data_IF_300986422111
#
_entry.id   IF_300986422111
#
_cell.length_a   1.000
_cell.length_b   1.000
_cell.length_c   1.000
_cell.angle_alpha   90.00
_cell.angle_beta   90.00
_cell.angle_gamma   90.00
#
_symmetry.space_group_name_H-M   'P 1'
#
loop_
_entity.id
_entity.type
_entity.pdbx_description
1 polymer ?
#
# COMPACT_ATOMS: atom_id res chain seq x y z
N UNK A 1 -25.03 41.97 29.28
CA UNK A 1 -26.56 41.42 29.89
C UNK A 1 -26.70 39.99 29.80
N UNK A 2 -26.33 38.89 30.39
CA UNK A 2 -26.95 38.33 31.38
C UNK A 2 -28.13 37.58 30.11
N UNK A 3 -28.37 36.18 30.31
CA UNK A 3 -28.37 35.02 30.98
C UNK A 3 -28.99 33.78 30.81
N UNK A 4 -28.16 32.38 31.22
CA UNK A 4 -28.68 31.09 31.54
C UNK A 4 -29.98 30.88 31.16
N UNK A 5 -29.89 29.30 31.22
CA UNK A 5 -30.22 28.59 31.81
C UNK A 5 -30.43 27.19 30.99
N UNK A 6 -29.55 25.88 31.21
CA UNK A 6 -29.49 24.91 32.34
C UNK A 6 -30.97 24.02 32.67
N UNK A 7 -30.84 22.45 32.10
CA UNK A 7 -30.88 21.86 32.83
C UNK A 7 -32.29 21.54 33.12
N UNK A 8 -32.35 20.23 32.31
CA UNK A 8 -33.75 19.62 33.21
C UNK A 8 -33.57 17.81 32.84
N UNK A 9 -32.95 16.80 33.72
CA UNK A 9 -33.06 15.38 34.17
C UNK A 9 -34.49 15.01 34.53
N UNK A 10 -35.11 14.23 34.01
CA UNK A 10 -35.95 13.23 34.83
C UNK A 10 -35.83 11.80 35.00
N UNK A 11 -35.68 11.37 35.89
CA UNK A 11 -35.80 10.20 36.03
C UNK A 11 -36.84 9.57 36.80
N UNK A 12 -37.50 9.06 36.08
CA UNK A 12 -39.05 7.98 36.67
C UNK A 12 -38.69 6.85 36.79
N UNK A 13 -37.89 6.26 38.15
CA UNK A 13 -38.67 4.51 38.41
C UNK A 13 -40.40 4.34 39.04
N UNK A 14 -40.58 3.57 38.41
CA UNK A 14 -41.74 3.14 38.91
C UNK A 14 -41.78 1.61 39.18
N UNK A 15 -41.30 1.20 40.15
CA UNK A 15 -42.03 -0.10 40.70
C UNK A 15 -43.42 -0.55 40.99
N UNK A 16 -43.79 -1.36 40.31
CA UNK A 16 -45.16 -2.24 40.92
C UNK A 16 -45.53 -3.41 41.03
N UNK A 17 -45.58 -3.96 41.79
CA UNK A 17 -45.46 -5.44 42.18
C UNK A 17 -47.14 -6.04 41.55
N UNK A 18 -46.93 -7.49 41.52
CA UNK A 18 -47.69 -8.74 41.57
C UNK A 18 -49.04 -9.04 41.60
N UNK A 19 -49.88 -9.54 40.52
CA UNK A 19 -50.69 -10.14 40.57
C UNK A 19 -51.23 -11.55 39.71
N UNK A 20 -51.31 -12.86 40.07
CA UNK A 20 -51.05 -13.92 39.62
C UNK A 20 -52.69 -13.97 38.86
N UNK A 21 -52.06 -15.09 37.19
CA UNK A 21 -53.56 -15.61 36.64
C UNK A 21 -53.20 -16.19 35.80
N UNK A 22 -52.93 -17.15 35.29
CA UNK A 22 -53.00 -17.97 34.26
C UNK A 22 -53.81 -18.18 33.26
N UNK A 23 -53.11 -18.15 31.98
CA UNK A 23 -53.87 -18.97 30.53
C UNK A 23 -52.33 -18.97 29.88
N UNK A 24 -52.19 -19.85 29.23
CA UNK A 24 -51.26 -20.72 27.82
C UNK A 24 -51.99 -19.34 26.43
N UNK A 25 -50.78 -19.20 26.31
CA UNK A 25 -50.69 -19.63 24.22
C UNK A 25 -49.07 -18.96 24.25
N UNK A 26 -48.87 -20.11 23.22
CA UNK A 26 -47.44 -20.12 22.93
C UNK A 26 -46.99 -19.35 21.60
N UNK A 27 -46.39 -18.42 22.16
CA UNK A 27 -45.74 -17.71 20.73
C UNK A 27 -44.07 -17.06 21.53
N UNK A 28 -43.32 -18.49 21.26
CA UNK A 28 -41.73 -18.02 21.65
C UNK A 28 -41.31 -16.89 20.12
N UNK A 29 -40.92 -16.08 20.74
CA UNK A 29 -39.65 -14.95 19.76
C UNK A 29 -38.68 -15.03 20.38
N UNK A 30 -38.01 -16.19 21.07
CA UNK A 30 -36.53 -15.85 21.28
C UNK A 30 -35.66 -14.88 20.59
N UNK A 31 -35.60 -13.72 20.58
CA UNK A 31 -34.36 -12.79 20.46
C UNK A 31 -33.31 -13.42 20.79
N UNK A 32 -32.97 -14.71 20.23
CA UNK A 32 -31.17 -14.94 20.67
C UNK A 32 -30.68 -14.06 19.98
N UNK A 33 -29.75 -13.08 20.62
CA UNK A 33 -28.36 -12.39 19.85
C UNK A 33 -27.65 -13.82 20.03
N UNK A 34 -27.84 -14.85 19.20
CA UNK A 34 -26.94 -15.78 18.67
C UNK A 34 -25.05 -15.05 18.46
N UNK A 35 -24.55 -14.22 19.23
CA UNK A 35 -23.47 -14.14 19.06
C UNK A 35 -22.78 -15.81 19.27
N UNK A 36 -22.65 -16.51 17.86
CA UNK A 36 -22.07 -17.18 17.45
C UNK A 36 -20.57 -17.01 17.36
N UNK A 37 -19.57 -17.26 18.54
CA UNK A 37 -18.71 -17.52 18.19
C UNK A 37 -17.85 -17.53 17.45
N UNK A 38 -17.64 -17.58 16.18
CA UNK A 38 -17.10 -18.69 15.00
C UNK A 38 -15.91 -19.01 15.43
N UNK A 39 -15.96 -20.38 15.06
CA UNK A 39 -14.61 -21.38 15.48
C UNK A 39 -13.78 -21.15 14.19
N UNK A 40 -13.51 -19.89 13.40
CA UNK A 40 -12.98 -19.08 12.21
C UNK A 40 -11.75 -18.18 12.45
N UNK A 41 -10.64 -18.65 12.49
CA UNK A 41 -9.82 -18.48 12.63
C UNK A 41 -8.37 -17.66 11.83
N UNK A 42 -7.99 -17.02 11.93
CA UNK A 42 -7.29 -15.97 10.54
C UNK A 42 -5.74 -16.08 11.04
N UNK A 43 -4.71 -16.51 9.87
CA UNK A 43 -3.38 -16.41 10.32
C UNK A 43 -2.59 -15.00 9.56
N UNK A 44 -1.73 -14.62 10.08
CA UNK A 44 -0.88 -13.55 9.55
C UNK A 44 0.45 -13.94 9.62
N UNK A 45 1.28 -13.75 8.63
CA UNK A 45 2.86 -13.93 8.74
C UNK A 45 3.49 -12.89 8.38
N UNK A 46 4.37 -11.82 9.11
CA UNK A 46 4.90 -10.55 8.75
C UNK A 46 6.18 -10.59 8.45
N UNK A 47 6.89 -10.13 7.30
CA UNK A 47 8.35 -10.38 7.26
C UNK A 47 9.22 -9.43 8.46
N UNK A 48 8.76 -8.02 8.65
CA UNK A 48 9.16 -7.32 10.15
C UNK A 48 8.29 -6.72 10.85
N UNK A 49 8.21 -6.34 12.02
CA UNK A 49 7.59 -5.66 12.98
C UNK A 49 6.70 -4.03 12.79
N UNK A 50 6.31 -3.62 13.58
CA UNK A 50 5.98 -2.47 13.82
C UNK A 50 6.96 -1.59 13.44
N UNK A 51 8.17 -1.78 13.60
CA UNK A 51 8.87 -0.83 13.05
C UNK A 51 9.10 -0.58 11.78
N UNK A 52 9.05 -1.38 10.46
CA UNK A 52 8.91 -1.00 9.53
C UNK A 52 7.15 -0.46 9.06
N UNK A 53 7.15 0.45 8.53
CA UNK A 53 6.39 1.52 7.80
C UNK A 53 5.36 0.27 7.07
N UNK A 54 6.03 -0.55 6.37
CA UNK A 54 5.29 -1.19 5.20
C UNK A 54 4.25 -2.23 6.17
N UNK A 55 5.02 -3.56 7.12
CA UNK A 55 4.47 -4.19 7.98
C UNK A 55 3.62 -4.01 8.92
N UNK A 56 3.62 -2.06 9.22
CA UNK A 56 2.78 -1.72 10.35
C UNK A 56 1.37 -1.53 9.49
N UNK A 57 0.92 -1.71 8.49
CA UNK A 57 -0.15 -1.30 7.35
C UNK A 57 -0.85 -2.63 8.12
N UNK A 58 -0.26 -3.32 7.38
CA UNK A 58 -0.76 -5.00 7.20
C UNK A 58 -0.99 -5.15 8.62
N UNK A 59 -0.30 -5.13 10.00
CA UNK A 59 -0.13 -5.08 11.20
C UNK A 59 -1.91 -4.40 11.36
N UNK A 60 -2.27 -3.05 11.13
CA UNK A 60 -3.15 -2.54 11.67
C UNK A 60 -4.34 -3.18 11.03
N UNK A 61 -4.21 -3.15 9.34
CA UNK A 61 -5.55 -3.76 8.61
C UNK A 61 -6.01 -5.00 9.22
N UNK A 62 -4.99 -6.23 9.84
CA UNK A 62 -5.42 -7.33 10.27
C UNK A 62 -5.91 -7.44 11.38
N UNK A 63 -5.80 -6.57 12.28
CA UNK A 63 -6.64 -6.01 13.68
C UNK A 63 -7.61 -5.47 13.46
N UNK A 64 -7.90 -4.42 12.55
CA UNK A 64 -9.10 -3.88 11.94
C UNK A 64 -10.05 -4.69 11.44
N UNK A 65 -9.52 -5.32 10.10
CA UNK A 65 -10.75 -6.77 9.95
C UNK A 65 -11.01 -7.48 10.83
N UNK A 66 -10.27 -8.29 11.40
CA UNK A 66 -10.62 -9.43 12.11
C UNK A 66 -11.32 -8.57 13.18
N UNK A 67 -11.12 -7.44 13.76
CA UNK A 67 -11.97 -7.17 14.99
C UNK A 67 -13.25 -7.12 14.33
N UNK A 68 -13.61 -6.17 13.50
CA UNK A 68 -14.77 -5.70 12.60
C UNK A 68 -15.34 -7.18 12.27
N UNK A 69 -15.04 -8.12 11.80
CA UNK A 69 -15.45 -9.07 11.74
C UNK A 69 -15.86 -10.16 12.81
N UNK A 70 -15.32 -9.75 14.02
CA UNK A 70 -15.46 -10.58 15.36
C UNK A 70 -14.54 -12.19 15.29
N UNK A 71 -13.62 -12.04 14.54
CA UNK A 71 -13.05 -13.97 14.08
C UNK A 71 -11.94 -13.34 15.20
N UNK A 72 -11.57 -14.64 15.54
CA UNK A 72 -9.88 -15.07 16.28
C UNK A 72 -8.63 -14.99 15.35
N UNK A 73 -7.72 -13.98 15.69
CA UNK A 73 -6.48 -14.17 14.63
C UNK A 73 -5.31 -14.12 15.56
N UNK A 74 -4.07 -14.73 14.77
CA UNK A 74 -3.03 -15.02 15.42
C UNK A 74 -2.10 -13.78 14.10
N UNK A 75 -0.85 -13.41 14.63
CA UNK A 75 0.31 -12.41 13.95
C UNK A 75 1.44 -12.89 14.05
N UNK A 76 2.03 -13.22 13.35
CA UNK A 76 3.35 -13.74 13.50
C UNK A 76 4.23 -13.23 12.79
N UNK A 77 5.22 -12.42 13.70
CA UNK A 77 6.21 -10.71 13.13
C UNK A 77 7.52 -11.87 13.10
N UNK A 78 8.18 -10.43 11.95
CA UNK A 78 10.03 -11.25 11.73
C UNK A 78 10.46 -12.98 11.19
N UNK A 79 9.15 -12.63 10.50
CA UNK A 79 8.78 -14.47 9.67
C UNK A 79 10.00 -14.14 8.18
N UNK A 80 11.28 -14.81 8.50
CA UNK A 80 12.31 -14.50 7.24
C UNK A 80 11.59 -14.93 5.82
N UNK A 81 12.07 -14.52 4.41
CA UNK A 81 11.77 -14.84 3.21
C UNK A 81 12.27 -16.42 2.78
N UNK A 82 11.76 -17.47 3.42
CA UNK A 82 12.19 -18.73 3.50
C UNK A 82 11.70 -19.62 3.90
N UNK A 83 12.42 -20.86 4.23
CA UNK A 83 11.64 -22.23 4.66
C UNK A 83 10.75 -21.61 5.65
N UNK A 84 11.60 -20.78 6.70
CA UNK A 84 10.51 -20.11 7.81
C UNK A 84 9.35 -20.10 7.50
N UNK A 85 8.69 -19.12 6.75
CA UNK A 85 7.21 -18.37 5.97
C UNK A 85 6.72 -19.86 5.83
N UNK A 86 7.33 -21.22 5.30
CA UNK A 86 6.24 -22.41 4.84
C UNK A 86 6.50 -23.02 6.37
N UNK A 87 7.45 -22.94 6.96
CA UNK A 87 7.44 -23.52 8.97
C UNK A 87 6.04 -22.98 9.47
N UNK A 88 5.84 -21.49 9.48
CA UNK A 88 4.83 -20.72 9.86
C UNK A 88 3.65 -21.04 9.41
N UNK A 89 3.54 -21.02 8.23
CA UNK A 89 2.06 -20.95 7.44
C UNK A 89 1.51 -22.81 7.40
N UNK A 90 2.53 -23.80 7.75
CA UNK A 90 2.25 -24.93 8.53
C UNK A 90 1.81 -24.63 9.74
N UNK A 91 2.58 -24.37 10.44
CA UNK A 91 2.21 -24.21 12.12
C UNK A 91 0.83 -23.44 12.39
N UNK A 92 0.30 -22.66 11.54
CA UNK A 92 -0.88 -21.99 11.61
C UNK A 92 -1.71 -22.73 10.83
N UNK A 93 -1.74 -23.20 10.31
CA UNK A 93 -2.65 -24.29 9.18
C UNK A 93 -3.07 -25.66 10.44
N UNK A 94 -2.21 -26.14 11.11
CA UNK A 94 -2.01 -27.15 12.13
C UNK A 94 -3.00 -26.61 13.24
N UNK A 95 -2.81 -25.22 13.76
CA UNK A 95 -3.44 -24.97 14.64
C UNK A 95 -5.19 -24.44 14.66
N UNK A 96 -5.16 -24.71 13.27
CA UNK A 96 -6.69 -24.53 12.84
C UNK A 96 -7.05 -23.24 12.42
N UNK A 97 -5.89 -22.28 11.80
CA UNK A 97 -6.13 -21.39 10.98
C UNK A 97 -7.14 -21.33 9.56
N UNK A 98 -8.63 -21.41 9.18
CA UNK A 98 -9.09 -21.60 8.01
C UNK A 98 -8.89 -20.84 6.94
N UNK A 99 -7.77 -19.50 7.38
CA UNK A 99 -7.42 -18.44 6.25
C UNK A 99 -6.04 -17.78 6.81
N UNK A 100 -5.09 -17.80 6.20
CA UNK A 100 -3.29 -17.45 6.47
C UNK A 100 -3.17 -16.15 4.82
N UNK A 101 -2.57 -15.20 6.07
CA UNK A 101 -2.47 -14.14 4.58
C UNK A 101 -0.62 -14.07 4.92
N UNK A 102 0.08 -13.70 4.03
CA UNK A 102 1.53 -13.33 3.78
C UNK A 102 1.97 -12.37 3.10
N UNK A 103 2.87 -11.43 3.99
CA UNK A 103 2.92 -9.72 3.03
C UNK A 103 4.21 -9.74 2.16
N UNK A 104 5.37 -10.69 2.70
CA UNK A 104 6.38 -10.08 2.11
C UNK A 104 6.66 -10.53 0.56
N UNK A 105 7.32 -10.30 -0.75
CA UNK A 105 7.19 -10.86 -1.93
C UNK A 105 8.08 -11.74 -2.05
N UNK A 106 9.06 -12.35 -1.61
CA UNK A 106 9.59 -13.45 -1.00
C UNK A 106 8.90 -14.72 -0.03
N UNK A 107 7.79 -14.08 0.23
CA UNK A 107 7.15 -15.55 0.86
C UNK A 107 6.46 -16.02 -0.28
N UNK A 108 6.39 -15.59 -1.28
CA UNK A 108 4.92 -16.16 -2.30
C UNK A 108 4.80 -18.26 -2.58
N UNK A 109 6.89 -18.23 -3.03
CA UNK A 109 7.08 -19.83 -3.37
C UNK A 109 6.82 -20.54 -1.74
N UNK A 110 6.93 -19.98 -0.93
CA UNK A 110 6.65 -21.12 0.32
C UNK A 110 5.04 -21.00 0.74
N UNK A 111 4.74 -19.64 0.55
CA UNK A 111 2.77 -20.06 0.54
C UNK A 111 2.16 -20.42 -0.34
N UNK A 112 2.43 -20.74 -1.52
CA UNK A 112 2.12 -21.82 -2.66
C UNK A 112 2.34 -23.37 -2.33
N UNK A 113 3.88 -22.98 -1.23
CA UNK A 113 3.74 -24.81 -0.97
C UNK A 113 3.24 -25.27 0.14
N UNK A 114 2.92 -24.35 1.04
CA UNK A 114 1.95 -24.42 1.75
C UNK A 114 0.15 -24.36 1.56
N UNK A 115 -0.07 -24.23 0.64
CA UNK A 115 -1.24 -24.53 0.26
C UNK A 115 -1.39 -25.88 -0.94
N UNK A 116 -0.67 -25.99 -1.60
CA UNK A 116 -0.58 -27.32 -1.84
C UNK A 116 -0.70 -28.49 -1.11
N UNK A 117 0.25 -28.43 0.36
CA UNK A 117 0.37 -29.46 1.58
C UNK A 117 -1.36 -29.23 2.26
N UNK A 118 -1.42 -27.96 2.22
CA UNK A 118 -2.81 -27.71 2.84
C UNK A 118 -3.95 -27.48 2.39
N UNK A 119 -5.09 -28.45 2.06
CA UNK A 119 -6.02 -28.11 0.26
C UNK A 119 -6.62 -27.29 0.95
N UNK A 120 -7.51 -27.35 2.20
CA UNK A 120 -9.12 -27.22 2.74
C UNK A 120 -8.26 -25.97 3.65
N UNK A 121 -7.22 -25.21 3.53
CA UNK A 121 -6.53 -23.68 4.25
C UNK A 121 -6.94 -22.81 3.26
N UNK A 122 -7.28 -21.45 2.87
CA UNK A 122 -7.10 -20.72 1.64
C UNK A 122 -5.62 -20.19 2.49
N UNK A 123 -5.22 -19.57 1.60
CA UNK A 123 -3.68 -19.29 1.69
C UNK A 123 -3.71 -18.04 0.73
N UNK A 124 -3.61 -16.36 1.48
CA UNK A 124 -3.18 -15.54 0.50
C UNK A 124 -2.04 -14.70 0.75
N UNK A 125 -1.62 -13.98 -0.48
CA UNK A 125 -0.18 -13.60 -0.81
C UNK A 125 -0.17 -12.26 -1.21
N UNK A 126 0.42 -11.55 -0.55
CA UNK A 126 0.08 -9.74 -0.79
C UNK A 126 1.49 -9.56 -1.63
N UNK A 127 1.17 -8.75 -2.98
CA UNK A 127 2.83 -8.18 -3.59
C UNK A 127 2.93 -9.85 -4.75
N UNK A 128 2.01 -10.65 -4.44
CA UNK A 128 2.58 -12.21 -5.39
C UNK A 128 2.08 -11.98 -6.84
N UNK A 129 2.84 -13.02 -7.55
CA UNK A 129 2.25 -12.76 -8.68
C UNK A 129 2.23 -14.29 -9.63
N UNK A 130 1.90 -14.83 -8.63
CA UNK A 130 1.62 -16.55 -8.94
C UNK A 130 0.61 -17.20 -9.21
N UNK A 131 -0.41 -16.81 -8.19
CA UNK A 131 -1.60 -17.27 -8.18
C UNK A 131 -2.98 -17.49 -9.63
N UNK A 132 -2.52 -16.92 -10.36
CA UNK A 132 -3.66 -17.41 -11.74
C UNK A 132 -2.32 -18.58 -12.29
N UNK A 133 -1.25 -18.34 -12.55
CA UNK A 133 -0.36 -19.05 -13.08
C UNK A 133 -0.70 -20.56 -12.76
N UNK A 134 -0.42 -20.25 -10.95
CA UNK A 134 -0.33 -21.51 -10.30
C UNK A 134 -1.49 -22.67 -10.09
N UNK A 135 -2.83 -21.55 -10.58
CA UNK A 135 -3.94 -22.85 -10.63
C UNK A 135 -5.12 -23.11 -9.35
N UNK A 136 -3.99 -22.58 -8.26
CA UNK A 136 -5.06 -23.66 -7.42
C UNK A 136 -6.18 -22.39 -6.69
N UNK A 137 -6.96 -23.45 -6.39
CA UNK A 137 -8.14 -23.17 -5.81
C UNK A 137 -8.16 -22.18 -4.55
N UNK A 138 -7.41 -22.63 -3.78
CA UNK A 138 -6.84 -21.95 -2.31
C UNK A 138 -5.87 -21.31 -2.26
N UNK A 139 -5.02 -20.84 -3.39
CA UNK A 139 -4.09 -19.42 -3.41
C UNK A 139 -4.24 -18.06 -3.94
N UNK A 140 -4.30 -16.77 -3.65
CA UNK A 140 -4.33 -16.28 -4.68
C UNK A 140 -3.44 -14.65 -3.99
N UNK A 141 -3.46 -14.19 -4.75
CA UNK A 141 -2.38 -13.10 -4.81
C UNK A 141 -3.65 -11.22 -4.79
N UNK A 142 -3.15 -10.77 -3.96
CA UNK A 142 -3.40 -9.17 -3.90
C UNK A 142 -2.43 -8.14 -3.52
N UNK A 143 -2.81 -6.76 -4.41
CA UNK A 143 -2.04 -5.68 -4.87
C UNK A 143 -3.56 -4.27 -4.76
N UNK A 144 -2.16 -3.71 -4.62
CA UNK A 144 -3.49 -2.07 -4.59
C UNK A 144 -2.90 -1.43 -6.19
N UNK A 145 -3.26 -1.09 -6.63
CA UNK A 145 -3.15 0.60 -7.89
C UNK A 145 -2.30 1.56 -7.00
N UNK A 146 -1.15 1.04 -6.45
CA UNK A 146 -0.67 1.92 -5.83
C UNK A 146 0.43 3.43 -6.31
N UNK A 147 0.71 2.95 -7.82
CA UNK A 147 1.14 3.45 -8.74
C UNK A 147 -0.05 5.02 -8.74
N UNK A 148 -1.04 5.11 -8.21
CA UNK A 148 -1.95 6.18 -8.23
C UNK A 148 -1.79 6.66 -7.75
N UNK A 149 -1.53 6.35 -6.05
CA UNK A 149 -1.19 7.05 -4.70
C UNK A 149 0.49 7.94 -4.78
N UNK A 150 1.16 6.91 -5.40
CA UNK A 150 3.06 7.29 -5.80
C UNK A 150 2.83 8.70 -6.22
N UNK A 151 1.48 8.74 -7.79
CA UNK A 151 1.05 10.16 -8.62
C UNK A 151 1.30 11.02 -7.61
N UNK A 152 0.10 11.04 -6.85
CA UNK A 152 -0.34 12.26 -6.22
C UNK A 152 0.66 12.42 -5.33
N UNK A 153 1.17 11.35 -4.65
CA UNK A 153 2.64 11.80 -3.66
C UNK A 153 3.68 12.72 -4.32
N UNK A 154 3.50 12.57 -5.63
CA UNK A 154 4.69 12.83 -6.29
C UNK A 154 4.34 14.66 -6.70
N UNK A 155 2.66 14.73 -6.74
CA UNK A 155 2.43 15.98 -6.98
C UNK A 155 2.89 17.18 -5.83
N UNK A 156 2.40 16.46 -4.61
CA UNK A 156 3.42 17.47 -3.86
C UNK A 156 4.35 17.66 -3.69
N UNK A 157 5.46 16.65 -4.23
CA UNK A 157 6.62 17.16 -4.48
C UNK A 157 6.84 18.02 -5.59
N UNK A 158 6.76 17.80 -6.45
CA UNK A 158 6.35 19.07 -7.54
C UNK A 158 6.28 20.07 -7.18
N UNK A 159 4.87 20.61 -6.33
CA UNK A 159 4.49 21.63 -5.99
C UNK A 159 5.42 21.94 -5.20
N UNK A 160 6.60 21.54 -4.06
CA UNK A 160 7.05 21.95 -2.79
C UNK A 160 8.30 22.40 -4.12
N UNK A 161 9.08 21.90 -5.30
CA UNK A 161 9.78 21.98 -6.16
C UNK A 161 10.05 23.65 -6.58
N UNK A 162 8.38 23.42 -7.04
CA UNK A 162 8.16 25.31 -7.11
C UNK A 162 8.08 26.04 -6.66
N UNK A 163 7.70 25.91 -5.40
CA UNK A 163 7.75 26.79 -4.19
C UNK A 163 8.89 27.41 -3.53
N UNK A 164 10.33 26.15 -3.93
CA UNK A 164 11.77 26.67 -3.71
C UNK A 164 12.10 27.38 -4.83
N UNK A 165 11.57 26.87 -6.23
CA UNK A 165 12.26 27.68 -6.96
C UNK A 165 11.66 29.17 -7.25
N UNK A 166 10.61 29.06 -6.25
CA UNK A 166 9.96 30.68 -6.74
C UNK A 166 10.31 31.53 -5.16
N UNK A 167 11.00 30.68 -4.42
CA UNK A 167 11.69 31.40 -3.38
C UNK A 167 13.15 31.87 -3.68
N UNK A 168 13.82 31.11 -4.69
CA UNK A 168 14.95 31.64 -5.07
C UNK A 168 15.99 30.37 -4.35
N UNK A 169 15.65 29.58 -3.69
CA UNK A 169 16.68 28.72 -2.87
C UNK A 169 17.55 27.88 -4.62
N UNK A 170 16.80 27.78 -5.44
CA UNK A 170 17.64 27.14 -6.51
C UNK A 170 17.17 27.83 -7.86
N UNK A 171 17.34 27.26 -9.09
CA UNK A 171 16.76 27.40 -10.27
C UNK A 171 16.12 26.23 -10.75
N UNK A 172 15.53 25.98 -11.69
CA UNK A 172 14.41 25.27 -12.28
C UNK A 172 15.13 24.34 -12.55
N UNK A 173 16.21 24.27 -13.62
CA UNK A 173 17.36 23.39 -14.26
C UNK A 173 17.97 22.19 -13.09
N UNK A 174 17.69 22.81 -11.45
CA UNK A 174 18.47 22.27 -10.67
C UNK A 174 17.40 21.33 -9.42
N UNK A 175 15.99 20.89 -10.45
CA UNK A 175 15.03 20.68 -9.63
C UNK A 175 15.28 18.89 -10.05
N UNK A 176 16.07 18.58 -8.85
CA UNK A 176 16.30 16.89 -8.69
C UNK A 176 15.81 16.66 -7.95
N UNK A 177 15.28 15.30 -7.78
CA UNK A 177 14.62 14.57 -6.70
C UNK A 177 15.79 13.40 -6.36
N UNK A 178 15.81 13.00 -5.13
CA UNK A 178 16.22 11.64 -4.76
C UNK A 178 15.33 10.42 -4.60
N UNK A 179 15.66 9.58 -4.89
CA UNK A 179 14.75 8.31 -4.78
C UNK A 179 15.79 7.39 -4.05
N UNK A 180 15.55 6.16 -2.95
CA UNK A 180 15.86 5.42 -2.03
C UNK A 180 15.18 4.24 -2.47
N UNK A 181 15.43 3.19 -3.04
CA UNK A 181 14.71 1.93 -3.96
C UNK A 181 15.66 0.95 -2.73
N UNK A 182 14.80 0.15 -2.73
CA UNK A 182 14.86 -1.33 -2.14
C UNK A 182 15.58 -2.30 -3.34
N UNK A 183 14.64 -2.75 -4.16
CA UNK A 183 15.42 -3.58 -5.28
C UNK A 183 14.91 -2.91 -6.67
N UNK A 184 15.19 -3.72 -7.70
CA UNK A 184 15.15 -3.04 -8.75
C UNK A 184 14.00 -4.17 -9.59
N UNK A 185 12.86 -4.57 -8.52
CA UNK A 185 11.65 -5.30 -8.98
C UNK A 185 10.90 -3.93 -9.60
N UNK A 186 9.81 -4.93 -10.16
CA UNK A 186 8.32 -4.01 -10.86
C UNK A 186 8.23 -2.91 -10.51
N UNK A 187 7.29 -3.54 -9.02
CA UNK A 187 6.88 -2.78 -8.10
C UNK A 187 7.69 -1.64 -7.57
N UNK A 188 8.96 -1.50 -7.54
CA UNK A 188 10.10 -0.36 -6.85
C UNK A 188 10.02 0.62 -7.97
N UNK A 189 9.87 -0.50 -9.32
CA UNK A 189 10.38 0.23 -10.69
C UNK A 189 9.06 1.60 -11.01
N UNK A 190 7.72 0.88 -10.80
CA UNK A 190 6.03 1.58 -11.07
C UNK A 190 6.19 2.70 -9.89
N UNK A 191 6.65 2.40 -8.84
CA UNK A 191 6.99 3.05 -7.39
C UNK A 191 7.20 4.30 -7.83
N UNK A 192 8.90 4.44 -7.90
CA UNK A 192 9.42 5.91 -8.24
C UNK A 192 9.01 6.42 -9.45
N UNK A 193 8.64 5.62 -10.62
CA UNK A 193 8.27 6.40 -12.10
C UNK A 193 6.76 7.16 -11.53
N UNK A 194 5.78 6.16 -11.47
CA UNK A 194 4.76 7.23 -10.75
C UNK A 194 4.66 8.04 -9.93
N UNK A 195 5.93 8.41 -9.23
CA UNK A 195 5.98 9.47 -8.45
C UNK A 195 6.58 10.76 -9.14
N UNK A 196 7.33 10.04 -10.16
CA UNK A 196 8.23 10.80 -11.30
C UNK A 196 7.48 12.19 -12.04
N UNK A 197 6.65 11.17 -12.92
CA UNK A 197 5.57 11.68 -13.65
C UNK A 197 4.40 12.56 -12.88
N UNK A 198 4.08 12.04 -11.20
CA UNK A 198 3.35 13.23 -10.47
C UNK A 198 4.01 14.77 -10.20
N UNK A 199 5.64 14.38 -10.36
CA UNK A 199 6.00 15.61 -9.70
C UNK A 199 6.03 16.18 -11.12
N UNK A 200 6.51 15.75 -12.16
CA UNK A 200 7.16 16.63 -13.51
C UNK A 200 5.27 16.92 -14.12
N UNK A 201 4.12 16.27 -13.41
CA UNK A 201 3.19 16.82 -14.35
C UNK A 201 3.10 18.20 -13.46
N UNK A 202 3.53 19.27 -12.21
CA UNK A 202 3.41 20.40 -12.14
C UNK A 202 4.97 20.82 -11.97
N UNK A 203 5.64 20.20 -11.89
CA UNK A 203 7.21 20.63 -12.39
C UNK A 203 7.87 20.32 -13.27
N UNK A 204 7.80 20.64 -14.88
CA UNK A 204 7.97 19.95 -15.75
C UNK A 204 9.57 19.64 -16.09
N UNK A 205 10.36 20.52 -15.32
CA UNK A 205 11.94 20.70 -15.15
C UNK A 205 12.31 19.29 -14.11
N UNK A 206 11.73 18.94 -13.16
CA UNK A 206 12.15 17.67 -12.61
C UNK A 206 13.01 16.66 -13.14
N UNK A 207 14.38 16.43 -12.81
CA UNK A 207 14.70 15.23 -12.72
C UNK A 207 15.18 14.46 -11.90
N UNK A 208 15.17 13.18 -11.53
CA UNK A 208 15.47 11.57 -10.63
C UNK A 208 16.68 11.06 -10.68
N UNK A 209 17.35 11.21 -9.40
CA UNK A 209 18.28 9.63 -9.49
C UNK A 209 17.84 9.11 -8.37
N UNK A 210 18.23 7.77 -8.91
CA UNK A 210 17.31 6.46 -7.67
C UNK A 210 18.72 5.76 -7.47
N UNK A 211 18.82 5.13 -6.11
CA UNK A 211 19.57 4.26 -5.57
C UNK A 211 19.22 3.70 -5.17
N UNK A 212 19.58 2.18 -5.01
CA UNK A 212 19.10 1.06 -4.07
C UNK A 212 19.88 0.26 -2.84
N UNK A 213 19.44 0.02 -2.40
CA UNK A 213 19.78 -0.83 -0.95
C UNK A 213 20.36 -2.29 -0.70
N UNK A 214 19.28 -3.16 -1.59
CA UNK A 214 19.65 -4.36 -2.19
C UNK A 214 18.83 -5.19 -0.42
N UNK A 215 17.62 -4.32 -0.06
CA UNK A 215 17.13 -5.14 1.10
C UNK A 215 15.59 -3.77 1.51
N UNK A 216 14.83 -4.30 1.74
CA UNK A 216 13.37 -3.76 2.27
C UNK A 216 13.42 -3.21 3.51
N UNK A 217 14.14 -3.79 4.08
CA UNK A 217 14.69 -2.67 5.85
C UNK A 217 15.97 -2.86 6.22
N UNK A 218 16.66 -1.47 5.63
CA UNK A 218 18.08 -1.37 6.64
C UNK A 218 18.18 -0.20 6.35
N UNK A 219 18.23 0.56 7.93
CA UNK A 219 18.23 1.98 7.99
C UNK A 219 19.76 2.43 7.79
N UNK A 220 20.80 1.40 7.89
CA UNK A 220 21.95 2.19 8.12
C UNK A 220 21.78 2.79 6.57
N UNK A 221 21.94 1.75 5.43
CA UNK A 221 22.16 1.61 3.97
C UNK A 221 20.79 2.97 3.23
N UNK A 222 19.82 2.76 4.07
CA UNK A 222 18.75 4.01 3.51
C UNK A 222 18.93 5.26 3.94
N UNK A 223 19.54 5.41 4.74
CA UNK A 223 20.06 6.47 5.59
C UNK A 223 21.16 7.52 4.45
N UNK A 224 22.39 6.32 4.79
CA UNK A 224 23.68 6.30 3.63
C UNK A 224 23.00 6.58 2.13
N UNK A 225 22.37 6.04 1.69
CA UNK A 225 21.62 6.54 0.53
C UNK A 225 21.35 7.74 0.03
N UNK A 226 20.12 8.18 0.95
CA UNK A 226 19.26 9.51 1.39
C UNK A 226 20.75 10.72 1.33
N UNK A 227 21.83 10.24 2.33
CA UNK A 227 22.65 11.45 2.62
C UNK A 227 23.79 11.75 0.95
N UNK A 228 23.71 10.50 0.20
CA UNK A 228 24.34 10.63 -0.95
C UNK A 228 24.07 11.14 -2.22
N UNK A 229 22.49 11.36 -1.64
CA UNK A 229 21.45 11.55 -3.39
C UNK A 229 21.42 13.25 -2.49
N UNK A 230 21.16 13.37 -1.25
CA UNK A 230 21.18 15.01 -0.90
C UNK A 230 22.95 15.73 -1.39
N UNK A 231 23.91 14.94 -1.01
CA UNK A 231 24.90 15.48 -1.65
C UNK A 231 25.14 15.75 -2.87
N UNK A 232 24.48 14.66 -3.60
CA UNK A 232 24.66 14.63 -5.55
C UNK A 232 23.25 16.11 -6.13
N UNK A 233 23.16 17.27 -5.15
CA UNK A 233 22.37 18.22 -5.18
C UNK A 233 20.85 17.89 -5.67
N UNK A 234 20.27 16.86 -4.77
CA UNK A 234 18.85 16.65 -4.68
C UNK A 234 17.59 17.48 -3.81
N UNK A 235 16.84 18.20 -4.39
CA UNK A 235 16.16 18.86 -3.26
C UNK A 235 15.34 18.65 -2.78
N UNK A 236 14.99 17.17 -2.79
CA UNK A 236 13.49 16.65 -2.37
C UNK A 236 14.17 15.15 -1.94
N UNK A 237 13.84 14.21 -1.40
CA UNK A 237 14.04 12.92 -1.36
C UNK A 237 12.54 12.08 -1.50
N UNK A 238 12.36 10.97 -2.01
CA UNK A 238 11.54 10.33 -1.37
C UNK A 238 12.08 8.61 -1.47
N UNK A 239 11.04 7.64 -1.53
CA UNK A 239 11.44 6.11 -1.01
C UNK A 239 10.62 5.31 -1.39
N UNK A 240 11.37 3.95 -1.57
CA UNK A 240 10.56 2.47 -1.38
C UNK A 240 11.62 1.65 -0.54
N UNK A 241 11.89 2.05 0.29
CA UNK A 241 12.61 1.27 1.32
C UNK A 241 11.93 1.77 2.83
N UNK A 242 11.97 0.79 3.71
CA UNK A 242 11.01 0.46 5.16
C UNK A 242 11.16 1.16 6.33
N UNK A 243 12.50 1.42 6.01
CA UNK A 243 12.58 1.91 7.56
C UNK A 243 12.81 3.86 7.88
N UNK A 244 13.18 4.29 9.30
CA UNK A 244 13.10 5.83 9.43
C UNK A 244 14.98 6.35 8.70
N UNK A 245 15.43 5.64 7.98
CA UNK A 245 16.60 5.91 7.64
C UNK A 245 16.84 7.39 6.57
N UNK A 246 16.03 6.86 5.67
CA UNK A 246 15.91 8.60 4.71
C UNK A 246 15.52 9.78 5.41
N UNK A 247 14.20 9.30 5.93
CA UNK A 247 13.35 10.17 6.56
C UNK A 247 13.86 11.03 7.38
N UNK A 248 14.83 10.53 8.39
CA UNK A 248 15.41 10.82 9.76
C UNK A 248 17.30 11.55 8.89
N UNK A 249 17.74 11.55 7.46
CA UNK A 249 18.27 11.70 7.31
C UNK A 249 18.09 13.40 6.38
N UNK A 250 16.97 13.38 6.64
CA UNK A 250 16.02 14.60 5.43
C UNK A 250 16.21 15.27 6.33
N UNK A 251 15.07 15.19 7.73
CA UNK A 251 15.12 16.09 8.89
C UNK A 251 16.68 16.53 9.19
N UNK A 252 17.36 15.84 9.65
CA UNK A 252 18.95 16.32 9.77
C UNK A 252 19.59 17.13 8.77
N UNK A 253 19.49 16.82 7.46
CA UNK A 253 19.73 18.10 6.31
C UNK A 253 18.33 19.26 6.34
N UNK A 254 17.47 19.13 6.65
CA UNK A 254 16.44 20.49 6.23
C UNK A 254 16.27 20.26 5.03
N UNK A 255 15.62 18.41 4.40
CA UNK A 255 15.75 18.60 2.64
C UNK A 255 13.89 18.13 2.52
N UNK A 256 12.99 18.37 2.05
CA UNK A 256 11.74 18.19 2.59
C UNK A 256 11.55 16.29 1.60
N UNK A 257 11.18 15.58 2.18
CA UNK A 257 11.08 14.46 2.29
C UNK A 257 9.37 13.84 1.91
N UNK A 258 9.30 12.86 1.15
CA UNK A 258 7.70 12.41 0.64
C UNK A 258 8.11 10.60 1.05
N UNK A 259 7.65 10.05 2.29
CA UNK A 259 7.86 8.93 2.62
C UNK A 259 6.59 8.46 2.04
N UNK A 260 7.01 6.68 1.87
CA UNK A 260 6.26 5.61 1.59
C UNK A 260 5.59 4.57 2.60
N UNK A 261 4.32 3.95 2.35
CA UNK A 261 3.58 3.35 3.24
C UNK A 261 3.47 3.85 5.26
N UNK A 262 4.28 4.81 5.50
CA UNK A 262 3.77 5.88 6.93
C UNK A 262 4.07 6.71 7.04
N UNK A 263 3.76 7.66 7.83
CA UNK A 263 3.55 9.19 7.99
C UNK A 263 4.79 9.00 9.08
N UNK A 264 5.56 9.45 8.84
CA UNK A 264 6.91 9.72 9.35
C UNK A 264 7.14 11.04 10.63
N UNK A 265 6.14 12.31 9.83
CA UNK A 265 5.78 13.05 10.47
C UNK A 265 6.06 13.18 11.83
N UNK A 266 5.73 12.66 13.08
CA UNK A 266 5.67 12.33 14.20
C UNK A 266 7.22 12.81 14.50
N UNK A 267 8.62 12.18 13.65
CA UNK A 267 10.05 11.85 13.79
C UNK A 267 10.50 13.02 13.06
N UNK A 268 9.90 13.33 11.97
CA UNK A 268 10.60 14.46 10.68
C UNK A 268 9.53 15.37 10.50
N UNK A 269 9.03 15.95 11.49
CA UNK A 269 7.69 16.98 11.77
C UNK A 269 8.21 18.54 10.79
N UNK A 270 9.57 19.08 10.04
CA UNK A 270 9.85 20.30 9.54
C UNK A 270 10.36 19.55 7.98
N UNK A 271 10.70 18.70 7.35
CA UNK A 271 10.68 18.02 6.06
C UNK A 271 9.77 16.88 5.66
N UNK A 272 8.76 15.99 6.57
CA UNK A 272 7.85 15.68 6.19
C UNK A 272 6.98 16.38 5.29
N UNK A 273 6.45 15.75 3.97
CA UNK A 273 5.32 16.36 3.34
C UNK A 273 4.11 15.59 3.29
N UNK A 274 4.01 14.19 3.38
CA UNK A 274 3.07 12.85 2.63
C UNK A 274 3.56 11.81 2.77
N UNK A 275 2.45 10.80 2.72
CA UNK A 275 3.37 9.28 2.51
C UNK A 275 1.68 8.96 1.48
N UNK A 276 2.37 8.13 0.21
CA UNK A 276 0.52 7.29 0.08
C UNK A 276 1.50 5.85 0.66
N UNK A 277 -0.02 5.58 0.85
CA UNK A 277 0.58 3.94 1.47
C UNK A 277 -1.06 2.76 0.79
N UNK A 278 -1.27 1.57 1.08
CA UNK A 278 -1.67 0.89 0.85
C UNK A 278 -2.55 0.39 2.36
N UNK A 279 -3.85 0.62 2.06
CA UNK A 279 -4.76 -0.25 3.37
C UNK A 279 -5.23 -1.32 2.99
N UNK A 280 -4.76 -1.88 3.55
CA UNK A 280 -4.63 -3.32 3.55
C UNK A 280 -6.56 -4.68 4.12
N UNK A 281 -7.12 -3.52 5.37
CA UNK A 281 -8.23 -4.18 5.59
C UNK A 281 -9.34 -4.22 4.17
N UNK A 282 -9.40 -3.28 3.23
CA UNK A 282 -10.72 -3.83 2.45
C UNK A 282 -10.45 -5.34 1.86
N UNK A 283 -9.05 -5.55 1.84
CA UNK A 283 -8.68 -6.77 1.06
C UNK A 283 -9.06 -7.95 2.12
N UNK A 284 -8.75 -7.64 3.13
CA UNK A 284 -8.78 -8.82 4.46
C UNK A 284 -10.00 -9.24 4.64
N UNK A 285 -10.87 -7.76 5.39
CA UNK A 285 -12.29 -8.14 5.38
C UNK A 285 -12.92 -9.32 3.94
N UNK A 286 -12.87 -8.74 2.62
CA UNK A 286 -13.32 -9.37 1.23
C UNK A 286 -12.92 -11.05 1.37
N UNK A 287 -11.41 -11.19 1.72
CA UNK A 287 -10.85 -12.43 1.67
C UNK A 287 -11.55 -13.29 2.74
N UNK A 288 -11.37 -13.04 4.22
CA UNK A 288 -11.65 -13.43 5.59
C UNK A 288 -13.31 -13.98 5.11
N UNK A 289 -14.40 -12.71 4.89
CA UNK A 289 -15.80 -12.99 4.48
C UNK A 289 -16.02 -14.07 3.42
N UNK A 290 -15.62 -14.10 2.47
CA UNK A 290 -15.40 -15.01 1.32
C UNK A 290 -15.18 -16.58 2.17
N UNK A 291 -13.99 -16.66 2.39
CA UNK A 291 -13.61 -17.91 3.43
C UNK A 291 -14.63 -18.33 4.29
N UNK A 292 -15.58 -17.38 5.22
CA UNK A 292 -16.29 -17.38 6.38
C UNK A 292 -17.57 -18.47 5.34
N UNK A 293 -17.82 -17.82 4.58
CA UNK A 293 -18.83 -18.09 3.98
C UNK A 293 -18.96 -19.27 2.83
N UNK A 294 -17.85 -19.92 2.38
CA UNK A 294 -17.65 -20.91 1.87
C UNK A 294 -17.67 -20.23 0.14
N UNK A 295 -17.50 -19.27 0.09
CA UNK A 295 -17.53 -18.11 -1.30
C UNK A 295 -16.22 -18.35 -2.27
N UNK A 296 -15.67 -18.31 -3.07
CA UNK A 296 -14.52 -18.35 -3.79
C UNK A 296 -13.93 -16.72 -3.57
N UNK A 297 -12.91 -17.16 -3.40
CA UNK A 297 -11.82 -16.07 -3.23
C UNK A 297 -11.42 -15.67 -5.02
N UNK A 298 -11.42 -14.21 -5.16
CA UNK A 298 -10.30 -14.57 -6.44
C UNK A 298 -9.28 -14.50 -6.87
N UNK A 299 -7.89 -15.21 -7.42
CA UNK A 299 -6.84 -15.54 -7.60
C UNK A 299 -6.14 -14.32 -7.40
N UNK A 300 -6.70 -12.86 -7.98
CA UNK A 300 -5.85 -12.35 -8.14
C UNK A 300 -6.62 -11.10 -7.37
N UNK A 301 -6.44 -9.95 -6.81
CA UNK A 301 -7.21 -8.85 -6.17
C UNK A 301 -6.45 -7.88 -6.41
N UNK A 302 -7.61 -6.68 -6.87
CA UNK A 302 -6.90 -5.60 -6.99
C UNK A 302 -7.25 -4.18 -6.40
N UNK A 303 -6.54 -3.71 -5.18
CA UNK A 303 -7.26 -2.86 -4.90
C UNK A 303 -7.23 -1.26 -5.45
N UNK A 304 -7.85 -0.16 -5.05
CA UNK A 304 -7.68 1.04 -6.08
C UNK A 304 -8.08 2.25 -5.19
N UNK A 305 -8.64 3.49 -5.71
CA UNK A 305 -8.65 4.46 -4.77
C UNK A 305 -10.03 4.55 -4.27
N UNK A 306 -10.76 3.83 -4.93
CA UNK A 306 -12.56 3.86 -4.97
C UNK A 306 -12.68 2.55 -3.57
N UNK A 307 -11.85 1.76 -4.30
CA UNK A 307 -12.04 0.51 -3.15
C UNK A 307 -11.55 0.80 -1.16
N UNK A 308 -10.91 2.20 -1.47
CA UNK A 308 -10.26 2.85 -0.14
C UNK A 308 -8.83 2.03 -0.03
N UNK A 309 -8.66 1.48 -0.78
CA UNK A 309 -7.30 0.79 -0.95
C UNK A 309 -5.51 1.52 -0.54
N UNK A 310 -5.72 2.43 -1.59
CA UNK A 310 -5.18 3.43 -2.40
C UNK A 310 -5.40 4.95 -1.45
N UNK A 311 -4.40 5.09 -0.26
CA UNK A 311 -4.72 6.18 0.75
C UNK A 311 -3.30 6.89 0.74
N UNK A 312 -3.32 8.61 0.65
CA UNK A 312 -2.87 9.00 1.33
C UNK A 312 -3.02 9.23 2.88
N UNK A 313 -1.71 9.51 3.38
CA UNK A 313 -1.84 10.28 5.20
C UNK A 313 -1.98 11.35 4.60
N UNK A 314 -2.11 11.92 6.42
CA UNK A 314 -2.44 13.53 6.42
C UNK A 314 -1.12 14.39 5.60
N UNK A 315 -1.51 15.77 5.12
CA UNK A 315 -0.53 16.11 4.69
C UNK A 315 0.25 17.26 5.73
N UNK A 316 1.44 17.33 5.25
CA UNK A 316 2.00 18.64 6.66
C UNK A 316 2.18 19.64 6.06
N UNK A 317 0.59 20.25 6.56
CA UNK A 317 0.55 22.03 6.17
C UNK A 317 1.60 23.01 6.53
N UNK A 318 2.70 22.40 7.09
CA UNK A 318 3.70 23.38 7.63
C UNK A 318 5.14 23.52 6.31
N UNK A 319 4.96 22.35 6.45
CA UNK A 319 6.26 22.05 5.44
C UNK A 319 5.73 21.60 3.46
N UNK A 320 4.58 21.47 3.26
CA UNK A 320 3.63 21.67 1.69
C UNK A 320 3.66 23.11 1.13
N UNK A 321 3.97 22.98 0.19
CA UNK A 321 3.63 24.29 -0.25
C UNK A 321 1.99 24.56 -0.66
N UNK A 322 1.73 25.96 -0.79
CA UNK A 322 0.04 26.54 -0.91
C UNK A 322 -0.83 25.73 -2.32
N UNK A 323 -2.04 25.31 -2.17
CA UNK A 323 -2.68 24.84 -2.87
C UNK A 323 -2.25 23.06 -3.41
N UNK A 324 -1.51 22.69 -2.47
CA UNK A 324 -1.04 21.53 -2.72
C UNK A 324 -2.17 20.39 -2.63
N UNK A 325 -3.37 20.55 -1.48
CA UNK A 325 -3.99 19.54 -1.05
C UNK A 325 -4.94 19.79 -2.42
N UNK A 326 -5.20 21.18 -2.91
CA UNK A 326 -6.49 21.32 -4.44
C UNK A 326 -5.91 20.15 -5.25
N UNK A 327 -4.17 20.47 -5.51
CA UNK A 327 -3.96 19.81 -6.82
C UNK A 327 -3.91 18.54 -6.79
N UNK A 328 -3.93 17.72 -5.23
CA UNK A 328 -4.01 16.90 -4.94
C UNK A 328 -5.45 16.04 -5.35
N UNK A 329 -6.49 16.86 -4.68
CA UNK A 329 -7.79 16.75 -4.84
C UNK A 329 -8.28 16.66 -6.54
N UNK A 330 -8.01 17.77 -7.15
CA UNK A 330 -8.16 17.33 -8.80
C UNK A 330 -7.65 16.43 -9.42
N UNK A 331 -6.40 16.18 -9.13
CA UNK A 331 -5.81 14.75 -9.77
C UNK A 331 -6.88 13.62 -9.25
N UNK A 332 -6.68 13.20 -8.04
CA UNK A 332 -7.62 11.97 -7.02
C UNK A 332 -8.83 12.21 -8.41
N UNK A 333 -9.67 13.27 -8.37
CA UNK A 333 -10.70 13.15 -9.00
C UNK A 333 -10.75 12.84 -10.35
N UNK A 334 -9.64 13.15 -11.43
CA UNK A 334 -8.98 12.69 -12.82
C UNK A 334 -9.03 11.07 -13.06
N UNK A 335 -7.98 10.79 -11.97
CA UNK A 335 -7.90 9.71 -11.77
C UNK A 335 -9.09 8.34 -11.35
N UNK A 336 -9.95 8.85 -10.78
CA UNK A 336 -11.15 8.14 -10.49
C UNK A 336 -12.23 8.04 -11.60
N UNK A 337 -12.02 9.25 -12.38
CA UNK A 337 -13.00 9.45 -13.46
C UNK A 337 -12.77 8.71 -14.98
N UNK A 338 -11.12 8.37 -14.70
CA UNK A 338 -10.19 7.80 -15.77
C UNK A 338 -9.81 8.95 -17.00
N UNK A 339 -10.15 10.00 -16.62
CA UNK A 339 -9.71 11.38 -17.26
C UNK A 339 -8.02 11.26 -17.36
N UNK A 340 -7.78 10.91 -16.25
CA UNK A 340 -5.89 10.98 -16.15
C UNK A 340 -5.17 9.63 -16.07
N UNK A 341 -4.61 9.47 -16.33
CA UNK A 341 -4.10 7.77 -16.41
C UNK A 341 -2.06 7.70 -16.18
N UNK A 342 -1.99 6.94 -15.04
CA UNK A 342 -0.44 7.30 -14.51
C UNK A 342 0.31 7.40 -15.62
N UNK A 343 0.44 6.21 -16.57
CA UNK A 343 1.18 5.96 -17.25
C UNK A 343 0.64 6.45 -18.75
N UNK A 344 0.07 7.40 -18.96
CA UNK A 344 -0.10 8.25 -20.55
C UNK A 344 0.81 8.33 -21.42
N UNK A 345 1.29 7.11 -21.94
CA UNK A 345 2.71 6.94 -23.01
C UNK A 345 3.21 8.59 -23.80
N UNK A 346 1.44 9.63 -23.73
CA UNK A 346 2.39 10.96 -24.45
C UNK A 346 2.97 11.42 -23.68
N UNK A 347 3.32 10.86 -21.62
CA UNK A 347 3.88 12.07 -21.03
C UNK A 347 5.19 11.99 -20.38
N UNK A 348 5.79 10.60 -21.26
CA UNK A 348 7.23 10.37 -20.89
C UNK A 348 8.39 9.87 -22.07
N UNK A 349 9.34 9.49 -22.44
CA UNK A 349 9.68 8.78 -23.38
C UNK A 349 10.64 7.23 -23.26
N UNK A 350 11.12 6.68 -24.17
CA UNK A 350 12.18 6.09 -23.47
C UNK A 350 13.39 5.92 -24.26
N UNK A 351 14.57 6.29 -24.11
CA UNK A 351 15.62 6.91 -25.00
C UNK A 351 15.28 7.41 -26.28
N UNK A 352 14.32 8.82 -25.80
CA UNK A 352 14.17 9.81 -26.45
C UNK A 352 12.95 9.12 -27.92
N UNK A 353 12.52 7.89 -27.25
CA UNK A 353 11.26 7.69 -28.51
C UNK A 353 10.22 7.99 -27.72
N UNK A 354 8.99 7.95 -28.29
CA UNK A 354 7.50 7.58 -27.62
C UNK A 354 7.50 5.63 -27.17
N UNK A 355 6.65 5.83 -26.55
CA UNK A 355 6.27 4.61 -26.25
C UNK A 355 4.84 4.28 -26.80
N UNK A 356 4.90 2.91 -27.57
CA UNK A 356 3.69 3.20 -28.57
C UNK A 356 3.07 1.15 -27.93
N UNK A 357 4.09 0.69 -27.71
CA UNK A 357 3.91 -0.90 -27.09
C UNK A 357 4.80 -1.13 -26.04
N UNK A 358 4.43 -2.23 -25.50
CA UNK A 358 5.15 -2.66 -24.01
C UNK A 358 4.46 -3.72 -24.08
N UNK A 359 5.54 -5.10 -23.95
CA UNK A 359 4.88 -6.69 -23.61
C UNK A 359 5.39 -6.75 -22.36
N UNK A 360 4.85 -6.75 -21.35
CA UNK A 360 5.34 -7.58 -20.12
C UNK A 360 4.64 -9.36 -20.13
N UNK A 361 4.87 -9.84 -19.10
CA UNK A 361 4.76 -11.07 -18.86
C UNK A 361 3.79 -10.93 -17.72
N UNK A 362 2.66 -11.35 -17.87
CA UNK A 362 1.06 -10.75 -16.81
C UNK A 362 -0.04 -12.04 -17.16
N UNK A 363 0.29 -13.06 -17.94
CA UNK A 363 -0.70 -14.00 -19.04
C UNK A 363 -0.59 -14.99 -17.50
N UNK A 364 -1.31 -16.11 -17.72
CA UNK A 364 -1.73 -17.38 -17.10
C UNK A 364 -0.78 -18.42 -17.25
N UNK A 365 0.34 -18.32 -18.66
CA UNK A 365 0.83 -19.28 -18.91
C UNK A 365 2.47 -19.21 -17.77
N UNK A 366 2.50 -20.94 -17.93
CA UNK A 366 3.92 -21.10 -16.56
C UNK A 366 5.10 -20.83 -17.43
N UNK A 367 5.23 -20.23 -18.66
CA UNK A 367 6.57 -19.77 -19.34
C UNK A 367 7.09 -18.20 -18.78
N UNK A 368 6.42 -17.32 -17.99
CA UNK A 368 7.30 -16.26 -18.02
C UNK A 368 7.99 -15.80 -18.82
N UNK A 369 7.65 -15.26 -20.12
CA UNK A 369 8.02 -14.38 -21.08
C UNK A 369 6.79 -13.58 -21.27
N UNK A 370 8.01 -12.24 -21.53
CA UNK A 370 7.18 -10.77 -21.80
C UNK A 370 6.38 -11.04 -23.05
N UNK A 371 4.93 -11.10 -23.47
CA UNK A 371 3.67 -11.88 -24.51
C UNK A 371 2.70 -11.02 -24.60
N UNK A 372 2.49 -10.40 -23.79
CA UNK A 372 1.46 -9.80 -23.34
C UNK A 372 1.53 -8.15 -23.48
N UNK A 373 0.57 -7.68 -24.65
CA UNK A 373 0.67 -5.98 -24.74
C UNK A 373 -0.41 -5.30 -23.85
N UNK A 374 0.72 -4.53 -23.37
CA UNK A 374 0.28 -3.92 -21.82
C UNK A 374 -0.31 -2.39 -22.21
N UNK A 375 0.36 -2.11 -23.76
CA UNK A 375 -0.41 -0.37 -23.94
C UNK A 375 -1.74 -0.80 -24.51
N UNK A 376 -2.40 0.36 -24.00
CA UNK A 376 -3.76 0.47 -24.06
C UNK A 376 -4.70 1.88 -24.46
N UNK A 377 -4.99 2.25 -25.55
CA UNK A 377 -5.82 3.50 -25.79
C UNK A 377 -4.85 4.30 -25.99
N UNK A 378 -3.30 4.49 -25.47
CA UNK A 378 -1.93 5.33 -25.69
C UNK A 378 -1.57 5.55 -24.04
N UNK A 379 -2.09 4.39 -23.47
CA UNK A 379 -1.60 4.40 -21.59
C UNK A 379 -1.31 2.95 -21.53
N UNK A 380 -0.14 2.69 -20.72
CA UNK A 380 0.13 1.35 -19.79
C UNK A 380 -0.73 1.13 -18.92
N UNK A 381 -1.82 0.34 -19.37
CA UNK A 381 -2.79 -0.21 -18.24
C UNK A 381 -2.38 -1.30 -16.98
N UNK A 382 -1.41 -0.40 -16.25
CA UNK A 382 -0.74 -1.46 -14.74
C UNK A 382 -1.74 -2.04 -14.05
N UNK A 383 -1.88 -3.06 -13.23
CA UNK A 383 -3.07 -3.18 -12.36
C UNK A 383 -4.24 -3.99 -13.06
N UNK A 384 -4.26 -4.11 -14.19
CA UNK A 384 -5.43 -4.74 -15.11
C UNK A 384 -5.27 -6.19 -15.52
N UNK A 385 -4.05 -6.67 -16.12
CA UNK A 385 -3.84 -8.30 -16.09
C UNK A 385 -3.67 -9.02 -14.69
N UNK A 386 -2.98 -8.83 -13.91
CA UNK A 386 -2.40 -8.47 -12.69
C UNK A 386 -2.36 -7.39 -11.76
N UNK A 387 -2.78 -8.21 -10.28
CA UNK A 387 -2.49 -6.85 -9.27
C UNK A 387 -1.55 -6.26 -8.89
N UNK A 388 -0.25 -7.09 -8.84
CA UNK A 388 0.86 -6.68 -9.16
C UNK A 388 1.48 -6.12 -10.32
N UNK A 389 2.49 -5.02 -9.98
CA UNK A 389 2.66 -4.28 -10.94
C UNK A 389 3.91 -5.36 -12.01
N UNK A 390 3.64 -4.58 -13.29
CA UNK A 390 4.50 -5.01 -14.55
C UNK A 390 5.46 -4.08 -14.97
N UNK A 391 5.29 -2.44 -14.62
CA UNK A 391 6.07 -1.75 -15.37
C UNK A 391 7.42 -1.48 -15.16
N UNK A 392 8.10 -1.30 -15.97
CA UNK A 392 9.77 -2.06 -15.96
C UNK A 392 10.27 -0.81 -17.00
N UNK A 393 9.52 0.32 -17.81
CA UNK A 393 10.50 0.84 -18.73
C UNK A 393 11.54 1.94 -17.34
N UNK A 394 12.52 2.25 -18.62
CA UNK A 394 13.29 3.16 -17.81
C UNK A 394 13.47 4.30 -18.57
N UNK A 395 12.29 5.29 -18.39
CA UNK A 395 12.14 6.38 -18.71
C UNK A 395 12.89 7.91 -18.29
N UNK A 396 12.87 8.59 -19.22
CA UNK A 396 14.08 9.22 -19.75
C UNK A 396 13.25 10.80 -18.92
N UNK A 397 14.77 11.32 -18.14
CA UNK A 397 14.48 12.56 -16.70
C UNK A 397 14.91 11.27 -15.71
N UNK A 398 14.86 9.84 -15.52
CA UNK A 398 15.42 9.22 -14.23
C UNK A 398 16.57 8.73 -14.68
N UNK A 399 17.89 8.81 -13.90
CA UNK A 399 19.21 8.54 -13.93
C UNK A 399 19.28 6.97 -12.64
N UNK A 400 19.60 6.17 -12.82
CA UNK A 400 19.85 4.92 -11.87
C UNK A 400 21.36 4.88 -11.74
N UNK A 401 21.90 5.33 -10.55
CA UNK A 401 23.03 5.61 -9.80
C UNK A 401 23.76 4.09 -9.39
N UNK A 402 22.92 2.71 -9.43
CA UNK A 402 23.48 1.35 -9.24
C UNK A 402 21.64 0.92 -9.75
N UNK A 403 22.26 -0.45 -10.44
CA UNK A 403 21.32 -1.33 -11.29
C UNK A 403 21.94 -2.97 -10.85
N UNK A 404 21.86 -3.48 -9.61
CA UNK A 404 22.42 -4.79 -9.46
C UNK A 404 21.58 -5.25 -8.32
N UNK A 405 20.55 -5.22 -8.03
CA UNK A 405 19.47 -5.29 -7.05
C UNK A 405 18.31 -6.34 -7.06
N UNK A 406 18.56 -7.02 -7.54
CA UNK A 406 17.43 -8.10 -7.69
C UNK A 406 17.63 -9.15 -9.24
#
# INVERSE_FOLDING_TARGET
MKKFLALLLSLVMVLALVACGDKKDDTNTDDQDNNEVTDFKVGFIMLHDENSTYDLNFINAAKEACETLGVEYTIVTNVPEGQECYDKAAELADAGCNIIFADSFGHEDYMIQAAKNFPDVQFCHSTGTKAHTEGLSNYHNAFASIYEGRYLAGIAAGMKLNEMIANGEFTADEAKIGYVGAFTYAEVISGYTSFFLGARSVCPTATMEVTFTGSWYDETAEKEGAQKLIKNGCKLISQHADSMGAPTACETAGVPDVSYNGSTEAACPNTYLISSRIDWAPYYEYAIKAAMNGEAIDADWTGTLATGSVVLTDLNENVAAEGTAEAIADATAKLESGELHVFDCSTFTVDGQPVTSYMADVDTDPDYTPDTEVVQDGYLAESTARSAPYFQLMIDGIDLLDTNFG
#
